data_IF_405193238527
#
_entry.id   IF_405193238527
#
_cell.length_a   1.000
_cell.length_b   1.000
_cell.length_c   1.000
_cell.angle_alpha   90.00
_cell.angle_beta   90.00
_cell.angle_gamma   90.00
#
_symmetry.space_group_name_H-M   'P 1'
#
loop_
_entity.id
_entity.type
_entity.pdbx_description
1 polymer ?
#
# COMPACT_ATOMS: atom_id res chain seq x y z
N UNK A 1 1.39 0.96 -9.25
CA UNK A 1 2.67 1.37 -9.31
C UNK A 1 3.42 1.36 -9.82
N UNK A 2 3.67 0.30 -10.87
CA UNK A 2 4.49 0.64 -12.03
C UNK A 2 3.39 0.07 -13.11
N UNK A 3 2.67 -0.63 -13.74
CA UNK A 3 1.68 -0.86 -14.53
C UNK A 3 2.46 -1.80 -15.60
N UNK A 4 3.55 -2.77 -15.16
CA UNK A 4 4.06 -3.23 -15.63
C UNK A 4 4.14 -4.59 -15.92
N UNK A 5 4.13 -5.29 -16.82
CA UNK A 5 3.63 -6.86 -16.75
C UNK A 5 5.05 -7.46 -15.91
N UNK A 6 4.72 -8.80 -15.48
CA UNK A 6 5.61 -9.26 -14.64
C UNK A 6 6.93 -9.95 -15.03
N UNK A 7 7.13 -10.31 -16.55
CA UNK A 7 8.37 -10.49 -17.22
C UNK A 7 8.27 -10.00 -18.76
N UNK A 8 9.01 -9.17 -19.43
CA UNK A 8 8.82 -8.64 -20.61
C UNK A 8 10.04 -8.83 -21.41
N UNK A 9 10.48 -8.81 -22.33
CA UNK A 9 11.58 -8.85 -23.33
C UNK A 9 11.98 -7.58 -23.97
N UNK A 10 11.22 -6.04 -23.62
CA UNK A 10 11.31 -5.23 -23.98
C UNK A 10 11.21 -4.05 -22.88
N UNK A 11 9.95 -4.11 -21.97
CA UNK A 11 9.81 -2.93 -21.17
C UNK A 11 11.02 -2.69 -20.32
N UNK A 12 12.52 -3.81 -20.09
CA UNK A 12 13.08 -3.89 -18.70
C UNK A 12 14.29 -3.83 -19.39
N UNK A 13 14.61 -3.63 -20.86
CA UNK A 13 16.15 -3.46 -21.15
C UNK A 13 17.08 -5.10 -20.97
N UNK A 14 17.72 -4.91 -21.77
CA UNK A 14 18.60 -5.88 -21.91
C UNK A 14 18.99 -7.25 -20.99
N UNK A 15 19.04 -6.65 -19.85
CA UNK A 15 19.94 -6.77 -18.55
C UNK A 15 18.56 -7.10 -17.73
N UNK A 16 17.42 -7.34 -17.61
CA UNK A 16 16.37 -7.93 -16.71
C UNK A 16 15.52 -8.52 -17.39
N UNK A 17 15.17 -9.71 -17.32
CA UNK A 17 13.87 -10.25 -18.06
C UNK A 17 12.67 -10.17 -17.49
N UNK A 18 12.55 -9.84 -15.89
CA UNK A 18 11.45 -9.45 -15.25
C UNK A 18 11.54 -8.61 -14.18
N UNK A 19 9.94 -7.95 -14.23
CA UNK A 19 10.21 -6.45 -13.47
C UNK A 19 10.59 -6.58 -12.11
N UNK A 20 11.03 -7.76 -11.24
CA UNK A 20 11.73 -7.74 -9.75
C UNK A 20 13.08 -6.89 -10.02
N UNK A 21 13.86 -7.72 -10.86
CA UNK A 21 15.59 -7.55 -11.29
C UNK A 21 15.18 -5.90 -11.53
N UNK A 22 14.15 -5.37 -12.63
CA UNK A 22 14.43 -4.32 -13.22
C UNK A 22 14.28 -3.39 -12.11
N UNK A 23 13.37 -3.47 -10.98
CA UNK A 23 12.70 -2.20 -10.62
C UNK A 23 13.49 -2.64 -8.97
N UNK A 24 14.88 -3.54 -9.02
CA UNK A 24 15.25 -3.75 -7.96
C UNK A 24 16.75 -2.53 -8.31
N UNK A 25 17.03 -2.57 -9.49
CA UNK A 25 18.24 -1.82 -9.82
C UNK A 25 17.99 -0.05 -9.44
N UNK A 26 16.36 0.78 -10.14
CA UNK A 26 16.04 1.43 -9.92
C UNK A 26 15.89 1.94 -8.32
N UNK A 27 15.59 0.76 -7.96
CA UNK A 27 15.44 1.29 -6.21
C UNK A 27 17.06 1.34 -5.43
N UNK A 28 18.10 0.71 -5.99
CA UNK A 28 19.32 0.56 -5.32
C UNK A 28 19.95 1.79 -5.74
N UNK A 29 19.49 2.25 -6.90
CA UNK A 29 20.34 3.63 -7.65
C UNK A 29 19.63 4.81 -7.02
N UNK A 30 18.64 4.96 -6.62
CA UNK A 30 17.85 6.00 -5.65
C UNK A 30 16.73 6.63 -7.11
N UNK A 31 16.77 5.98 -7.45
CA UNK A 31 15.89 6.54 -9.20
C UNK A 31 13.90 5.87 -8.83
N UNK A 32 13.23 5.75 -8.17
CA UNK A 32 12.00 5.73 -7.77
C UNK A 32 11.36 5.83 -8.53
N UNK A 33 10.94 7.29 -9.27
CA UNK A 33 10.74 7.77 -10.53
C UNK A 33 10.55 6.94 -11.67
N UNK A 34 11.97 6.25 -12.04
CA UNK A 34 11.87 5.24 -13.00
C UNK A 34 10.58 4.55 -13.20
N UNK A 35 10.71 3.90 -11.93
CA UNK A 35 9.27 2.68 -11.68
C UNK A 35 8.00 2.69 -11.63
N UNK A 36 7.61 4.00 -11.59
CA UNK A 36 6.18 4.75 -11.23
C UNK A 36 5.55 4.72 -12.63
N UNK A 37 4.26 4.02 -12.59
CA UNK A 37 3.51 4.33 -13.83
C UNK A 37 3.03 5.48 -14.47
N UNK A 38 3.51 5.64 -15.61
CA UNK A 38 3.31 7.14 -15.96
C UNK A 38 2.22 7.66 -16.09
N UNK A 39 1.17 6.50 -15.81
CA UNK A 39 -0.69 7.15 -15.54
C UNK A 39 -1.16 7.47 -14.74
N UNK A 40 -0.27 7.50 -13.58
CA UNK A 40 -0.65 8.14 -12.54
C UNK A 40 -0.16 9.48 -12.44
N UNK A 41 -0.10 9.99 -13.40
CA UNK A 41 0.16 11.85 -13.61
C UNK A 41 0.75 12.65 -12.45
N UNK A 42 1.84 12.03 -11.69
CA UNK A 42 2.01 12.91 -10.39
C UNK A 42 1.37 12.92 -9.67
N UNK A 43 0.01 12.16 -9.54
CA UNK A 43 -0.81 12.31 -8.28
C UNK A 43 -0.50 10.83 -7.35
N UNK A 44 0.50 11.12 -6.91
CA UNK A 44 1.12 10.60 -5.49
C UNK A 44 2.44 11.58 -4.82
N UNK A 45 2.16 11.25 -3.54
CA UNK A 45 3.28 11.54 -2.69
C UNK A 45 4.93 10.17 -2.74
N UNK A 46 5.72 10.86 -3.18
CA UNK A 46 6.87 10.37 -3.54
C UNK A 46 7.85 9.39 -1.54
N UNK A 47 7.02 9.78 -0.98
CA UNK A 47 7.73 8.78 0.41
C UNK A 47 6.59 7.70 0.46
N UNK A 48 5.54 7.85 0.31
CA UNK A 48 4.37 6.83 -0.12
C UNK A 48 4.57 6.03 -0.95
N UNK A 49 5.14 6.26 -2.05
CA UNK A 49 5.78 5.20 -3.46
C UNK A 49 6.95 4.42 -2.81
N UNK A 50 8.32 5.20 -2.01
CA UNK A 50 9.31 4.43 -1.53
C UNK A 50 8.44 3.61 -0.18
N UNK A 51 8.00 3.71 -0.12
CA UNK A 51 7.42 2.78 1.24
C UNK A 51 6.74 1.41 0.81
N UNK A 52 6.03 1.65 -0.49
CA UNK A 52 5.89 0.92 -0.82
C UNK A 52 6.61 -0.22 -1.85
N UNK A 53 7.62 0.46 -2.43
CA UNK A 53 8.49 -0.04 -3.25
C UNK A 53 9.62 -1.07 -2.22
N UNK A 54 9.97 -0.23 -1.17
CA UNK A 54 11.06 -1.54 -0.58
C UNK A 54 10.26 -2.29 0.13
N UNK A 55 8.81 -2.14 0.28
CA UNK A 55 8.07 -3.32 0.99
C UNK A 55 7.74 -4.41 -0.25
N UNK A 56 7.65 -4.10 -0.95
CA UNK A 56 7.53 -5.08 -2.38
C UNK A 56 8.66 -5.70 -2.86
N UNK A 57 9.73 -4.84 -2.63
CA UNK A 57 11.55 -6.06 -2.47
C UNK A 57 11.29 -6.72 -1.62
N UNK A 58 11.14 -6.61 -0.72
CA UNK A 58 10.87 -7.58 0.35
C UNK A 58 10.22 -8.96 0.27
N UNK A 59 8.76 -8.57 0.01
CA UNK A 59 7.86 -9.71 -0.53
C UNK A 59 8.26 -10.86 -1.15
N UNK A 60 9.41 -10.54 -2.14
CA UNK A 60 10.07 -11.07 -3.58
C UNK A 60 11.38 -11.70 -3.19
N UNK A 61 11.49 -11.66 -1.89
CA UNK A 61 12.84 -12.46 -1.57
C UNK A 61 12.98 -14.25 -1.95
N UNK A 62 14.35 -14.13 -2.53
CA UNK A 62 13.96 -15.45 -2.75
C UNK A 62 13.70 -16.65 -2.13
N UNK A 63 14.11 -16.24 -0.62
CA UNK A 63 13.91 -17.27 0.51
C UNK A 63 12.95 -16.88 1.06
N UNK A 64 11.95 -17.82 1.35
CA UNK A 64 10.59 -17.19 2.21
C UNK A 64 10.24 -16.72 3.56
N UNK A 65 11.66 -17.30 4.10
CA UNK A 65 11.82 -17.13 5.62
C UNK A 65 12.79 -15.28 5.72
N UNK A 66 12.93 -15.20 4.79
CA UNK A 66 12.59 -13.70 4.22
C UNK A 66 11.44 -12.18 4.33
N UNK A 67 10.76 -13.13 3.35
CA UNK A 67 9.64 -12.43 3.04
C UNK A 67 9.05 -11.90 4.11
N UNK A 68 8.33 -10.94 4.27
CA UNK A 68 7.51 -10.19 5.62
C UNK A 68 5.87 -11.36 5.24
N UNK A 69 5.97 -11.40 6.79
CA UNK A 69 4.21 -12.11 7.00
C UNK A 69 3.57 -10.72 6.36
N UNK A 70 2.02 -11.26 6.30
CA UNK A 70 0.71 -10.52 5.78
C UNK A 70 0.50 -9.39 6.50
N UNK A 71 0.69 -9.56 8.01
CA UNK A 71 0.27 -8.34 8.64
C UNK A 71 1.86 -7.30 8.57
N UNK A 72 2.74 -7.74 8.18
CA UNK A 72 3.65 -6.33 8.24
C UNK A 72 3.53 -5.42 7.01
N UNK A 73 3.02 -6.42 5.86
CA UNK A 73 3.04 -5.64 4.78
C UNK A 73 1.55 -4.65 4.68
N UNK A 74 1.01 -5.21 5.41
CA UNK A 74 -0.74 -4.55 5.49
C UNK A 74 -0.22 -3.23 6.60
N UNK A 75 0.64 -3.47 7.53
CA UNK A 75 0.78 -1.83 8.11
C UNK A 75 1.62 -1.07 6.95
N UNK A 76 2.51 -1.45 6.64
CA UNK A 76 3.06 -0.77 5.66
C UNK A 76 2.15 -0.21 4.59
N UNK A 77 1.30 -0.30 4.30
CA UNK A 77 0.11 -0.83 3.44
C UNK A 77 -0.40 1.17 3.79
N UNK A 78 -1.06 0.61 5.06
CA UNK A 78 -1.95 1.30 5.95
C UNK A 78 -0.62 3.05 5.79
N UNK A 79 0.30 3.07 6.25
CA UNK A 79 1.42 4.10 6.81
C UNK A 79 1.61 4.72 5.63
N UNK A 80 1.68 4.12 4.09
CA UNK A 80 2.19 4.64 2.97
C UNK A 80 0.58 5.48 2.85
N UNK A 81 -0.91 4.85 2.76
CA UNK A 81 -1.77 5.73 2.69
C UNK A 81 -2.59 6.64 3.83
N UNK A 82 -1.24 6.65 4.97
CA UNK A 82 -1.99 7.94 5.84
C UNK A 82 -0.64 8.97 5.57
N UNK A 83 0.77 8.60 4.48
CA UNK A 83 1.56 9.69 4.26
C UNK A 83 0.39 10.52 2.78
N UNK A 84 -0.09 9.81 2.23
CA UNK A 84 -0.64 10.40 0.82
C UNK A 84 -1.95 10.86 1.37
N UNK A 85 -2.55 10.63 2.12
CA UNK A 85 -3.44 11.49 3.03
C UNK A 85 -3.29 12.93 4.00
N UNK A 86 -2.28 12.69 4.34
CA UNK A 86 -1.45 13.79 4.82
C UNK A 86 -1.16 15.57 3.66
N UNK A 87 -1.05 14.49 3.00
CA UNK A 87 -0.82 15.89 1.46
C UNK A 87 -2.29 15.94 1.58
N UNK A 88 -3.10 16.18 1.66
CA UNK A 88 -4.47 16.04 0.97
C UNK A 88 -5.31 17.27 1.59
N UNK A 89 -4.95 16.73 2.83
CA UNK A 89 -5.47 17.77 4.17
C UNK A 89 -4.71 18.96 4.11
N UNK A 90 -2.95 18.99 4.09
CA UNK A 90 -2.83 20.23 4.07
C UNK A 90 -2.96 21.13 3.04
N UNK A 91 -3.69 20.26 1.80
CA UNK A 91 -4.25 21.83 0.79
C UNK A 91 -4.68 22.33 0.76
N UNK A 92 -5.59 21.94 1.58
CA UNK A 92 -7.54 22.48 2.07
C UNK A 92 -7.58 23.55 2.97
N UNK A 93 -6.09 23.52 3.83
CA UNK A 93 -6.25 24.21 5.05
C UNK A 93 -5.68 25.75 4.64
N UNK A 94 -5.63 25.99 3.26
CA UNK A 94 -5.05 27.17 2.76
C UNK A 94 -6.24 28.10 1.98
N UNK A 95 -7.53 27.64 1.98
CA UNK A 95 -8.78 28.95 1.80
C UNK A 95 -9.68 28.37 2.67
N UNK A 96 -9.24 29.61 3.44
CA UNK A 96 -10.41 30.58 4.17
C UNK A 96 -9.80 31.21 5.11
N UNK A 97 -9.34 32.01 5.05
CA UNK A 97 -9.25 33.53 5.91
C UNK A 97 -10.85 34.49 5.70
N UNK A 98 -10.85 34.53 7.14
CA UNK A 98 -11.55 36.16 6.90
C UNK A 98 -13.56 35.51 7.02
N UNK A 99 -14.21 34.63 7.64
CA UNK A 99 -15.85 35.45 7.84
C UNK A 99 -16.08 35.05 9.01
N UNK A 100 -15.90 35.44 10.80
CA UNK A 100 -16.86 35.70 11.56
C UNK A 100 -17.24 34.53 12.85
N UNK A 101 -16.63 34.89 13.91
CA UNK A 101 -17.49 34.83 15.18
C UNK A 101 -18.69 34.61 15.02
N UNK A 102 -18.96 33.33 15.62
CA UNK A 102 -20.05 33.21 16.22
C UNK A 102 -19.54 31.77 17.12
N UNK A 103 -19.60 31.75 18.78
CA UNK A 103 -19.29 30.51 19.68
C UNK A 103 -20.72 29.70 19.50
N UNK A 104 -20.67 28.49 20.06
CA UNK A 104 -21.78 27.11 19.81
C UNK A 104 -21.49 26.00 19.01
N UNK A 105 -21.38 24.98 18.45
CA UNK A 105 -22.16 24.18 19.76
C UNK A 105 -20.85 22.64 20.14
N UNK A 106 -20.64 22.82 20.64
CA UNK A 106 -19.34 21.06 21.65
C UNK A 106 -20.63 19.88 20.61
N UNK A 107 -20.44 18.71 20.55
CA UNK A 107 -20.81 17.26 20.51
C UNK A 107 -19.69 16.23 20.61
N UNK A 108 -20.23 15.94 21.76
CA UNK A 108 -19.81 14.79 22.23
C UNK A 108 -18.52 13.41 22.11
N UNK A 109 -17.54 13.25 22.52
CA UNK A 109 -16.88 12.23 22.32
C UNK A 109 -16.61 11.10 23.56
N UNK A 110 -17.16 10.54 23.81
CA UNK A 110 -17.11 9.10 24.82
C UNK A 110 -18.21 8.10 24.45
N UNK A 111 -18.60 6.84 24.81
CA UNK A 111 -17.57 5.76 24.64
C UNK A 111 -17.98 4.52 24.84
N UNK A 112 -17.78 3.82 24.49
CA UNK A 112 -18.28 2.15 23.79
C UNK A 112 -16.98 1.28 24.22
N UNK A 113 -16.72 0.57 25.78
CA UNK A 113 -16.28 -0.61 26.17
C UNK A 113 -16.86 -1.66 25.78
N UNK A 114 -16.47 -3.00 25.87
CA UNK A 114 -17.39 -4.23 26.63
C UNK A 114 -18.05 -4.89 25.44
N UNK A 115 -17.22 -6.23 24.60
CA UNK A 115 -17.40 -7.34 25.02
C UNK A 115 -18.84 -8.32 24.65
N UNK A 116 -18.52 -9.08 23.90
CA UNK A 116 -19.25 -10.43 23.55
C UNK A 116 -19.37 -10.62 22.17
N UNK A 117 -18.83 -12.22 22.49
CA UNK A 117 -19.10 -13.64 21.56
C UNK A 117 -19.00 -13.10 20.44
N UNK A 118 -18.34 -14.86 19.68
CA UNK A 118 -18.35 -15.83 18.76
C UNK A 118 -19.33 -15.50 17.98
N UNK A 119 -18.86 -15.03 16.26
CA UNK A 119 -19.87 -15.74 15.39
C UNK A 119 -19.02 -16.10 14.18
N UNK A 120 -18.09 -17.29 14.32
CA UNK A 120 -17.57 -17.90 13.43
C UNK A 120 -18.54 -18.87 12.65
N UNK A 121 -19.37 -18.02 11.71
CA UNK A 121 -19.78 -18.94 10.35
C UNK A 121 -19.14 -19.97 10.05
N UNK A 122 -19.79 -21.30 10.23
CA UNK A 122 -19.32 -21.94 10.04
C UNK A 122 -18.69 -22.38 8.51
N UNK A 123 -18.06 -22.74 8.08
CA UNK A 123 -17.40 -23.27 6.99
C UNK A 123 -18.01 -24.81 6.57
N UNK A 124 -18.73 -24.70 5.33
CA UNK A 124 -19.41 -25.89 5.33
C UNK A 124 -18.26 -26.85 4.81
N UNK A 125 -18.51 -28.12 5.23
CA UNK A 125 -17.46 -29.14 5.54
C UNK A 125 -17.96 -30.36 4.15
N UNK A 126 -17.49 -29.25 3.09
CA UNK A 126 -18.30 -30.26 2.36
C UNK A 126 -17.37 -30.20 0.58
N UNK A 127 -15.86 -30.01 1.07
CA UNK A 127 -14.98 -29.56 0.05
C UNK A 127 -14.06 -30.36 0.41
N UNK A 128 -13.94 -30.98 1.66
CA UNK A 128 -12.77 -32.08 1.65
C UNK A 128 -12.57 -33.12 1.24
N UNK A 129 -13.11 -33.60 0.22
CA UNK A 129 -12.68 -34.95 -0.09
C UNK A 129 -11.91 -35.26 -1.28
N UNK A 130 -10.47 -35.63 -1.07
CA UNK A 130 -9.50 -35.82 -1.93
C UNK A 130 -10.00 -37.19 -2.73
N UNK A 131 -10.26 -36.77 -3.96
CA UNK A 131 -10.30 -38.22 -5.14
C UNK A 131 -8.81 -38.71 -5.25
N UNK A 132 -8.70 -39.78 -4.53
CA UNK A 132 -7.48 -40.39 -4.97
C UNK A 132 -7.26 -40.87 -6.51
N UNK A 133 -6.39 -40.65 -7.47
CA UNK A 133 -5.89 -41.66 -8.10
C UNK A 133 -4.88 -41.62 -8.67
#
# INVERSE_FOLDING_TARGET
MSGQEAISNESFGVNCRNIVQWAKLHIESGDIQGIIDPSLRDDYDIQSMWKIAEKALMCVQPHGHMRPSISEVLKEIQDAILIERAVTAAREDISDEMSRNSAHSSLNLCSLDLGGAENYLALDESIAQPTAR
#
